data_IF_318259645672
#
_entry.id   IF_318259645672
#
_cell.length_a   1.000
_cell.length_b   1.000
_cell.length_c   1.000
_cell.angle_alpha   90.00
_cell.angle_beta   90.00
_cell.angle_gamma   90.00
#
_symmetry.space_group_name_H-M   'P 1'
#
loop_
_entity.id
_entity.type
_entity.pdbx_description
1 polymer ?
#
# COMPACT_ATOMS: atom_id res chain seq x y z
N UNK A 1 -16.33 9.56 -15.59
CA UNK A 1 -15.07 10.31 -15.16
C UNK A 1 -14.68 10.10 -13.85
N UNK A 2 -13.46 9.84 -13.50
CA UNK A 2 -12.29 9.44 -12.68
C UNK A 2 -12.99 9.95 -11.10
N UNK A 3 -12.92 11.60 -11.44
CA UNK A 3 -13.86 12.04 -10.01
C UNK A 3 -14.92 11.84 -9.33
N UNK A 4 -16.11 11.60 -10.58
CA UNK A 4 -17.29 11.19 -10.24
C UNK A 4 -17.42 9.88 -9.62
N UNK A 5 -16.25 8.88 -9.73
CA UNK A 5 -16.46 7.54 -9.00
C UNK A 5 -16.18 7.71 -7.72
N UNK A 6 -15.16 8.58 -7.64
CA UNK A 6 -14.47 8.77 -6.01
C UNK A 6 -15.27 9.34 -5.36
N UNK A 7 -15.79 10.55 -5.97
CA UNK A 7 -17.10 11.27 -5.36
C UNK A 7 -18.05 10.63 -4.97
N UNK A 8 -18.75 9.58 -5.71
CA UNK A 8 -19.70 9.11 -5.11
C UNK A 8 -19.20 7.80 -4.02
N UNK A 9 -18.24 7.03 -4.23
CA UNK A 9 -17.60 6.22 -3.46
C UNK A 9 -17.20 7.08 -1.94
N UNK A 10 -17.22 8.30 -1.97
CA UNK A 10 -16.65 9.09 -0.60
C UNK A 10 -18.54 9.17 -0.36
N UNK A 11 -18.93 9.72 -1.10
CA UNK A 11 -20.56 9.81 -0.61
C UNK A 11 -21.79 8.52 0.14
N UNK A 12 -21.19 7.29 -0.50
CA UNK A 12 -21.61 6.05 -0.50
C UNK A 12 -21.55 6.05 0.89
N UNK A 13 -20.11 6.22 1.15
CA UNK A 13 -19.67 5.72 3.18
C UNK A 13 -20.97 6.58 4.26
N UNK A 14 -20.38 7.75 3.64
CA UNK A 14 -21.59 8.99 4.92
C UNK A 14 -22.42 8.17 4.78
N UNK A 15 -22.85 8.05 6.23
CA UNK A 15 -24.26 7.52 7.13
C UNK A 15 -25.17 8.58 7.71
N UNK A 16 -26.45 8.34 7.64
CA UNK A 16 -27.21 9.11 8.37
C UNK A 16 -26.92 10.32 9.16
N UNK A 17 -26.44 9.92 10.12
CA UNK A 17 -25.45 10.62 11.32
C UNK A 17 -24.40 11.13 11.30
N UNK A 18 -24.17 10.87 9.96
CA UNK A 18 -22.07 11.25 9.41
C UNK A 18 -22.44 13.24 10.00
N UNK A 19 -21.60 13.62 10.33
CA UNK A 19 -21.55 14.98 10.18
C UNK A 19 -21.08 15.79 9.21
N UNK A 20 -22.29 16.88 8.63
CA UNK A 20 -21.95 17.67 7.89
C UNK A 20 -20.12 18.17 7.63
N UNK A 21 -19.36 18.77 8.71
CA UNK A 21 -17.72 19.00 8.61
C UNK A 21 -17.50 17.52 8.15
N UNK A 22 -17.99 16.41 8.01
CA UNK A 22 -16.88 15.23 7.37
C UNK A 22 -17.62 15.21 6.06
N UNK A 23 -18.52 15.38 5.67
CA UNK A 23 -19.21 15.60 4.26
C UNK A 23 -18.96 16.10 3.65
N UNK A 24 -17.27 16.64 3.33
CA UNK A 24 -17.02 16.80 2.34
C UNK A 24 -16.21 16.42 1.36
N UNK A 25 -16.89 16.98 0.16
CA UNK A 25 -15.30 16.24 -1.43
C UNK A 25 -14.81 17.57 -1.99
N UNK A 26 -13.25 17.05 -1.99
CA UNK A 26 -12.39 17.78 -1.97
C UNK A 26 -13.01 18.60 -4.13
N UNK A 27 -12.59 19.71 -4.16
CA UNK A 27 -13.15 19.93 -5.62
C UNK A 27 -12.32 19.84 -6.40
N UNK A 28 -10.86 19.01 -6.47
CA UNK A 28 -10.66 18.68 -7.90
C UNK A 28 -10.04 17.05 -8.12
N UNK A 29 -9.89 16.39 -8.87
CA UNK A 29 -9.49 15.24 -8.80
C UNK A 29 -8.19 15.06 -8.32
N UNK A 30 -7.18 15.85 -8.39
CA UNK A 30 -5.94 15.73 -7.43
C UNK A 30 -6.03 15.76 -5.88
N UNK A 31 -6.62 16.39 -5.50
CA UNK A 31 -7.15 16.41 -4.25
C UNK A 31 -8.18 15.28 -3.94
N UNK A 32 -8.99 15.15 -4.44
CA UNK A 32 -9.91 13.96 -4.16
C UNK A 32 -9.49 12.57 -3.75
N UNK A 33 -8.08 12.83 -4.64
CA UNK A 33 -6.98 11.51 -4.62
C UNK A 33 -6.47 11.44 -3.39
N UNK A 34 -6.04 12.26 -2.82
CA UNK A 34 -5.30 12.88 -1.92
C UNK A 34 -6.42 12.61 -0.80
N UNK A 35 -7.54 12.80 -0.62
CA UNK A 35 -8.36 12.97 0.48
C UNK A 35 -8.71 11.05 0.87
N UNK A 36 -8.97 10.70 -0.43
CA UNK A 36 -8.73 9.26 -0.46
C UNK A 36 -7.53 8.55 0.04
N UNK A 37 -6.47 8.88 -0.15
CA UNK A 37 -5.23 8.74 0.73
C UNK A 37 -5.06 9.09 1.76
N UNK A 38 -5.83 9.43 2.33
CA UNK A 38 -5.10 10.48 4.07
C UNK A 38 -6.74 9.28 4.31
N UNK A 39 -7.91 8.99 4.13
CA UNK A 39 -8.56 7.77 4.26
C UNK A 39 -8.14 6.36 4.84
N UNK A 40 -7.26 6.12 3.58
CA UNK A 40 -6.18 4.97 4.07
C UNK A 40 -5.51 4.99 5.05
N UNK A 41 -5.22 6.00 5.01
CA UNK A 41 -4.10 5.73 5.99
C UNK A 41 -4.59 5.83 7.28
N UNK A 42 -5.83 6.55 7.92
CA UNK A 42 -6.75 6.59 8.55
C UNK A 42 -7.29 5.22 9.60
N UNK A 43 -7.70 4.45 7.97
CA UNK A 43 -7.97 3.18 8.35
C UNK A 43 -7.40 1.76 8.59
N UNK A 44 -5.86 2.21 7.83
CA UNK A 44 -4.89 0.75 7.58
C UNK A 44 -3.55 1.35 8.54
N UNK A 45 -3.61 2.37 8.84
CA UNK A 45 -2.24 2.84 9.57
C UNK A 45 -1.26 3.65 8.39
N UNK A 46 -0.91 4.86 8.99
CA UNK A 46 -0.20 5.74 8.00
C UNK A 46 1.13 5.09 7.53
N UNK A 47 2.15 4.58 8.27
CA UNK A 47 3.24 3.95 8.41
C UNK A 47 2.76 2.96 7.18
N UNK A 48 2.01 1.65 7.71
CA UNK A 48 1.62 0.81 6.91
C UNK A 48 1.60 1.14 5.57
N UNK A 49 -0.20 2.12 4.87
CA UNK A 49 -0.12 2.42 3.63
C UNK A 49 0.60 2.97 3.09
N UNK A 50 1.82 4.23 3.52
CA UNK A 50 2.56 5.07 2.81
C UNK A 50 4.29 3.61 2.55
N UNK A 51 4.50 3.04 3.28
CA UNK A 51 5.34 2.10 2.50
C UNK A 51 4.62 1.22 1.32
N UNK A 52 3.55 0.41 1.96
CA UNK A 52 2.90 -0.56 0.73
C UNK A 52 2.64 0.28 -0.71
N UNK A 53 2.16 1.56 -0.74
CA UNK A 53 2.07 2.38 -1.43
C UNK A 53 2.83 2.84 -2.45
N UNK A 54 3.98 3.23 -1.59
CA UNK A 54 5.31 3.62 -1.64
C UNK A 54 6.21 2.78 -2.44
N UNK A 55 5.84 1.29 -2.37
CA UNK A 55 6.97 0.42 -2.76
C UNK A 55 6.32 -0.33 -4.39
N UNK A 56 4.45 0.07 -4.45
CA UNK A 56 3.99 -0.15 -5.77
C UNK A 56 4.00 1.28 -6.73
N UNK A 57 4.27 2.16 -6.10
CA UNK A 57 4.21 3.41 -6.94
C UNK A 57 5.74 3.88 -6.77
N UNK A 58 6.80 3.15 -6.76
CA UNK A 58 8.13 3.36 -7.05
C UNK A 58 8.67 2.49 -8.15
N UNK A 59 7.49 0.66 -8.22
CA UNK A 59 7.67 -0.14 -9.20
C UNK A 59 7.33 0.44 -10.65
N UNK A 60 8.14 -0.18 -11.69
CA UNK A 60 7.95 0.35 -12.79
C UNK A 60 6.67 -0.43 -12.97
N UNK A 61 6.74 -1.75 -13.38
CA UNK A 61 5.98 -2.85 -13.66
C UNK A 61 4.70 -3.73 -13.29
N UNK A 62 4.73 -2.82 -11.62
CA UNK A 62 4.12 -3.43 -10.53
C UNK A 62 4.72 -4.41 -9.71
N UNK A 63 4.00 -4.73 -9.17
CA UNK A 63 4.34 -5.97 -7.57
C UNK A 63 3.33 -7.13 -7.40
N UNK A 64 4.03 -8.13 -7.08
CA UNK A 64 2.48 -9.01 -7.12
C UNK A 64 2.43 -8.67 -5.49
N UNK A 65 1.40 -9.72 -5.13
CA UNK A 65 1.01 -9.77 -3.54
C UNK A 65 2.21 -10.24 -3.23
N UNK A 66 2.59 -11.55 -3.23
CA UNK A 66 3.69 -12.35 -2.56
C UNK A 66 4.88 -10.93 -2.72
N UNK A 67 5.45 -10.91 -3.38
CA UNK A 67 6.32 -9.57 -3.72
C UNK A 67 6.42 -8.30 -2.54
N UNK A 68 4.97 -8.45 -2.86
CA UNK A 68 5.11 -6.86 -2.01
C UNK A 68 4.63 -7.31 0.02
N UNK A 69 4.12 -8.31 0.11
CA UNK A 69 4.02 -9.08 1.34
C UNK A 69 5.43 -9.52 1.61
N UNK A 70 6.48 -9.89 0.93
CA UNK A 70 7.82 -9.71 1.01
C UNK A 70 8.26 -8.88 1.61
N UNK A 71 8.64 -7.68 0.91
CA UNK A 71 8.97 -6.53 0.92
C UNK A 71 8.51 -5.94 2.21
N UNK A 72 6.94 -5.98 2.73
CA UNK A 72 6.30 -5.51 3.60
C UNK A 72 7.07 -5.98 5.34
N UNK A 73 7.42 -7.33 5.18
CA UNK A 73 8.14 -8.57 5.97
C UNK A 73 8.96 -7.80 6.25
N UNK A 74 10.35 -7.37 5.44
CA UNK A 74 11.38 -7.28 5.10
C UNK A 74 11.61 -5.92 5.69
N UNK A 75 10.58 -5.05 5.80
CA UNK A 75 10.65 -3.66 6.09
C UNK A 75 10.27 -3.16 7.90
N UNK A 76 11.32 -3.67 8.27
CA UNK A 76 11.36 -3.49 10.07
C UNK A 76 10.04 -2.14 10.50
N UNK A 77 10.49 -1.20 10.15
CA UNK A 77 9.54 -0.35 10.52
C UNK A 77 8.07 -0.28 10.83
N UNK A 78 7.40 -0.50 9.17
CA UNK A 78 6.12 -1.45 8.82
C UNK A 78 6.13 -2.45 9.71
N UNK A 79 6.73 -3.41 10.12
CA UNK A 79 6.54 -4.11 10.90
C UNK A 79 6.19 -3.93 12.64
N UNK A 80 7.03 -3.00 13.03
CA UNK A 80 6.82 -2.38 14.28
C UNK A 80 5.18 -2.03 14.22
N UNK A 81 4.72 -0.93 13.36
CA UNK A 81 3.31 -0.26 13.20
C UNK A 81 2.50 -1.46 13.40
N UNK A 82 2.75 -2.54 13.34
CA UNK A 82 1.78 -4.03 12.63
C UNK A 82 1.93 -5.08 14.40
N UNK A 83 2.79 -5.25 14.81
CA UNK A 83 3.23 -5.83 15.95
C UNK A 83 3.45 -4.41 17.03
N UNK A 84 2.41 -3.70 17.48
CA UNK A 84 2.81 -2.91 18.60
C UNK A 84 2.79 -3.77 19.83
N UNK A 85 2.00 -4.90 20.13
CA UNK A 85 1.69 -5.44 21.67
C UNK A 85 2.24 -7.31 21.61
N UNK A 86 2.42 -7.78 20.30
CA UNK A 86 2.84 -8.83 20.45
C UNK A 86 3.66 -9.42 18.73
N UNK A 87 4.93 -9.83 19.48
CA UNK A 87 5.96 -9.91 18.12
C UNK A 87 5.91 -11.63 17.63
N UNK A 88 4.80 -12.11 16.59
CA UNK A 88 5.08 -13.57 16.09
C UNK A 88 6.25 -13.69 16.01
N UNK A 89 6.50 -15.32 16.35
CA UNK A 89 7.68 -15.86 16.03
C UNK A 89 8.03 -16.21 14.67
N UNK A 90 7.14 -15.60 13.71
CA UNK A 90 7.73 -15.53 12.17
C UNK A 90 7.23 -13.92 11.59
N UNK A 91 8.23 -13.42 11.87
CA UNK A 91 8.10 -11.96 11.04
C UNK A 91 7.67 -11.70 9.49
N UNK A 92 6.45 -12.05 9.24
CA UNK A 92 5.95 -11.61 8.17
C UNK A 92 4.41 -11.45 8.54
N UNK A 93 4.64 -10.30 7.34
CA UNK A 93 3.24 -9.52 7.51
C UNK A 93 1.86 -10.75 7.51
N UNK A 94 0.85 -10.21 8.38
CA UNK A 94 -0.16 -11.24 7.89
C UNK A 94 -0.89 -10.53 6.95
N UNK A 95 -1.19 -11.85 5.81
CA UNK A 95 -1.79 -11.73 4.37
C UNK A 95 -2.94 -11.13 4.45
N UNK A 96 -3.77 -11.22 5.35
CA UNK A 96 -5.20 -10.01 5.81
C UNK A 96 -4.76 -8.32 5.62
N UNK A 97 -3.60 -7.81 6.07
CA UNK A 97 -3.74 -6.43 6.29
C UNK A 97 -3.48 -6.17 5.02
N UNK A 98 -2.56 -6.49 3.67
CA UNK A 98 -2.42 -6.18 2.22
C UNK A 98 -3.82 -6.69 1.78
N UNK A 99 -4.22 -7.60 1.73
CA UNK A 99 -6.14 -8.40 1.81
C UNK A 99 -6.94 -7.04 1.94
N UNK A 100 -6.91 -6.50 2.99
CA UNK A 100 -8.12 -5.07 3.42
C UNK A 100 -7.35 -4.18 2.71
N UNK A 101 -6.69 -4.15 2.56
CA UNK A 101 -6.10 -2.58 1.70
C UNK A 101 -6.32 -2.31 0.34
N UNK A 102 -6.40 -3.72 -0.21
CA UNK A 102 -6.18 -3.73 -1.60
C UNK A 102 -7.67 -3.80 -1.60
N UNK A 103 -8.73 -4.50 -0.72
CA UNK A 103 -10.08 -4.20 -1.21
C UNK A 103 -10.61 -2.51 -1.04
N UNK A 104 -10.03 -1.66 0.00
CA UNK A 104 -10.19 -0.72 -0.06
C UNK A 104 -9.57 0.16 -1.17
N UNK A 105 -8.87 -0.15 -1.93
CA UNK A 105 -7.76 0.07 -3.23
C UNK A 105 -8.67 0.29 -4.55
N UNK A 106 -9.37 -1.23 -4.68
CA UNK A 106 -10.48 -2.12 -5.52
C UNK A 106 -9.19 -1.88 -6.75
N UNK A 107 -10.52 -0.98 -7.69
CA UNK A 107 -10.45 -0.90 -9.32
C UNK A 107 -9.40 -0.16 -9.46
N UNK A 108 -8.83 0.85 -8.37
CA UNK A 108 -8.03 2.15 -8.32
C UNK A 108 -6.45 1.12 -8.91
N UNK A 109 -6.26 -0.04 -8.73
CA UNK A 109 -5.30 -0.90 -9.06
C UNK A 109 -5.60 -1.56 -10.17
N UNK A 110 -4.46 -1.28 -10.80
CA UNK A 110 -5.01 -2.65 -12.57
C UNK A 110 -4.01 -3.73 -11.61
N UNK A 111 -4.95 -4.87 -12.32
CA UNK A 111 -4.17 -6.25 -12.16
C UNK A 111 -3.50 -6.51 -14.08
N UNK A 112 -2.41 -6.87 -13.74
CA UNK A 112 -1.68 -7.25 -15.32
C UNK A 112 -0.83 -8.47 -14.81
N UNK A 113 -1.26 -9.41 -15.87
CA UNK A 113 -0.35 -10.53 -16.18
C UNK A 113 1.05 -10.15 -16.34
N UNK A 114 1.44 -10.50 -15.55
CA UNK A 114 3.54 -10.51 -15.94
C UNK A 114 3.90 -11.98 -15.71
N UNK A 115 4.50 -12.70 -16.49
CA UNK A 115 5.44 -13.90 -16.51
C UNK A 115 4.35 -14.62 -15.44
N UNK A 116 2.88 -15.08 -15.61
CA UNK A 116 1.93 -15.72 -15.26
C UNK A 116 1.75 -15.35 -13.63
N UNK A 117 2.12 -14.51 -13.61
CA UNK A 117 1.46 -13.98 -12.20
C UNK A 117 0.88 -12.58 -12.06
N UNK A 118 -0.25 -12.28 -11.36
CA UNK A 118 -0.63 -10.72 -11.27
C UNK A 118 0.07 -9.74 -10.57
N UNK A 119 0.63 -8.95 -11.03
CA UNK A 119 0.73 -7.86 -10.21
C UNK A 119 0.00 -6.52 -10.89
N UNK A 120 0.34 -5.59 -9.34
CA UNK A 120 -0.68 -4.58 -9.38
C UNK A 120 0.37 -3.13 -9.87
N UNK A 121 -0.88 -2.37 -10.37
CA UNK A 121 0.03 -1.40 -10.68
C UNK A 121 -1.26 -0.36 -10.57
N UNK A 122 -1.17 1.28 -10.65
CA UNK A 122 -2.19 2.41 -10.90
C UNK A 122 -2.28 2.39 -11.78
N UNK A 123 -3.73 2.10 -11.94
CA UNK A 123 -4.77 2.14 -13.34
C UNK A 123 -4.48 3.52 -13.98
N UNK A 124 -4.88 4.31 -13.06
CA UNK A 124 -4.99 6.01 -13.95
C UNK A 124 -3.75 6.57 -13.55
N UNK A 125 -3.21 7.36 -14.67
CA UNK A 125 -1.89 8.37 -14.67
C UNK A 125 -2.00 9.36 -13.24
N UNK A 126 -3.14 9.89 -13.26
CA UNK A 126 -3.35 11.05 -12.03
C UNK A 126 -3.10 10.60 -10.81
N UNK A 127 -3.78 9.05 -10.35
CA UNK A 127 -3.35 8.33 -9.22
C UNK A 127 -1.94 8.20 -8.98
N UNK A 128 -1.28 7.81 -10.48
CA UNK A 128 0.44 7.23 -9.86
C UNK A 128 1.04 8.70 -9.84
N UNK A 129 0.48 10.01 -10.86
CA UNK A 129 1.38 11.23 -10.48
C UNK A 129 1.12 12.03 -9.25
N UNK A 130 0.10 11.76 -8.34
CA UNK A 130 -0.36 12.52 -6.96
C UNK A 130 0.08 10.98 -5.76
N UNK A 131 0.12 9.88 -6.16
CA UNK A 131 0.83 8.98 -5.07
C UNK A 131 2.36 9.25 -5.36
N UNK A 132 3.19 9.65 -6.41
CA UNK A 132 4.67 9.98 -6.36
C UNK A 132 4.95 11.09 -5.61
N UNK A 133 4.05 12.01 -5.71
CA UNK A 133 3.92 13.37 -5.29
C UNK A 133 3.37 13.42 -3.66
N UNK A 134 2.54 12.23 -3.48
CA UNK A 134 2.20 12.02 -1.85
C UNK A 134 2.65 11.32 -0.98
N UNK A 135 3.50 10.06 -1.56
CA UNK A 135 4.47 8.97 -0.84
C UNK A 135 5.84 8.85 -1.16
N UNK A 136 6.07 9.32 -2.25
CA UNK A 136 7.69 9.85 -3.04
C UNK A 136 8.18 10.87 -2.81
N UNK A 137 7.22 12.01 -1.98
CA UNK A 137 8.19 13.31 -2.20
C UNK A 137 9.15 13.91 -1.17
N UNK A 138 9.29 12.91 -0.62
CA UNK A 138 10.39 12.90 0.38
C UNK A 138 11.64 12.19 -0.57
N UNK A 139 12.85 12.71 -0.12
CA UNK A 139 13.88 12.13 -0.93
C UNK A 139 14.58 10.69 -0.60
N UNK A 140 14.78 11.20 0.97
CA UNK A 140 15.10 10.26 1.97
C UNK A 140 14.39 8.96 1.96
N UNK A 141 13.39 8.90 1.54
CA UNK A 141 12.52 8.12 1.68
C UNK A 141 12.12 7.26 0.31
N UNK A 142 12.50 8.05 -0.88
CA UNK A 142 12.11 7.44 -1.91
C UNK A 142 13.46 6.31 -2.41
N UNK A 143 14.66 7.31 -1.92
CA UNK A 143 15.67 6.46 -1.91
C UNK A 143 15.87 5.01 -1.50
N UNK A 144 15.03 5.46 -0.24
CA UNK A 144 15.50 3.98 0.58
C UNK A 144 14.31 2.74 0.19
N UNK A 145 13.24 3.37 -0.44
CA UNK A 145 11.98 2.27 -1.10
C UNK A 145 12.28 2.07 -2.16
N UNK A 146 13.24 2.59 -2.99
CA UNK A 146 14.29 2.14 -4.30
C UNK A 146 14.93 1.28 -3.71
N UNK A 147 15.99 1.47 -2.92
CA UNK A 147 17.17 0.72 -2.34
C UNK A 147 16.77 -0.63 -1.79
N UNK A 148 15.45 -0.62 -0.79
CA UNK A 148 14.38 -2.24 -0.97
C UNK A 148 14.15 -2.55 -1.70
N UNK A 149 13.71 -2.39 -3.00
CA UNK A 149 13.38 -2.89 -4.13
C UNK A 149 14.44 -3.61 -4.44
N UNK A 150 15.68 -3.02 -5.01
CA UNK A 150 16.77 -3.45 -5.48
C UNK A 150 17.57 -4.48 -4.59
N UNK A 151 17.35 -4.07 -3.57
CA UNK A 151 18.00 -5.34 -2.55
C UNK A 151 16.63 -6.51 -2.67
N UNK A 152 16.08 -6.47 -2.65
CA UNK A 152 14.37 -7.45 -3.03
C UNK A 152 14.87 -8.37 -4.38
N UNK A 153 14.77 -7.86 -5.46
CA UNK A 153 15.06 -8.27 -6.37
C UNK A 153 16.16 -9.02 -7.29
N UNK A 154 17.51 -8.02 -6.30
CA UNK A 154 19.53 -9.20 -6.40
C UNK A 154 18.98 -10.04 -5.51
N UNK A 155 17.91 -10.36 -4.36
CA UNK A 155 17.90 -11.82 -3.78
C UNK A 155 19.02 -11.55 -2.32
N UNK A 156 19.43 -9.73 -2.11
CA UNK A 156 19.85 -9.31 -0.86
C UNK A 156 19.08 -9.56 0.38
N UNK A 157 17.52 -9.11 0.10
CA UNK A 157 16.77 -9.55 1.28
C UNK A 157 15.98 -10.78 1.75
N UNK A 158 16.44 -11.72 2.86
CA UNK A 158 16.52 -13.16 2.64
C UNK A 158 15.05 -13.08 3.53
N UNK A 159 14.02 -12.99 3.35
CA UNK A 159 12.97 -13.47 4.12
C UNK A 159 13.44 -14.45 5.10
N UNK A 160 13.25 -14.55 6.56
CA UNK A 160 13.58 -16.18 7.17
C UNK A 160 12.71 -16.86 7.04
N UNK A 161 12.14 -17.77 6.02
CA UNK A 161 11.75 -18.87 6.12
C UNK A 161 12.62 -19.81 7.57
N UNK A 162 11.79 -19.97 8.74
CA UNK A 162 12.18 -20.77 9.13
C UNK A 162 13.77 -21.86 8.87
N UNK A 163 14.82 -22.37 9.05
CA UNK A 163 15.41 -23.54 9.35
C UNK A 163 14.88 -24.02 10.41
N UNK A 164 13.95 -25.25 10.19
CA UNK A 164 13.63 -26.25 11.02
C UNK A 164 14.25 -26.27 12.07
N UNK A 165 13.37 -25.55 13.45
CA UNK A 165 13.88 -26.65 14.81
C UNK A 165 13.27 -27.69 14.91
N UNK A 166 14.07 -28.78 14.05
CA UNK A 166 14.49 -29.85 14.23
C UNK A 166 15.44 -30.48 13.36
N UNK A 167 17.15 -30.22 14.61
CA UNK A 167 17.83 -31.65 14.44
C UNK A 167 18.32 -31.42 16.02
N UNK A 168 17.87 -32.66 16.85
CA UNK A 168 18.92 -33.27 17.59
C UNK A 168 19.00 -32.94 18.77
#
# INVERSE_FOLDING_TARGET
PLYLKLACSAAQRWKSYTPESEMKLAPTPREIIKQFFERLNQVHGTLFVKRALGYITASKNGLSSTELEDLLSCDEEALRDVFQFHIPPLRRLPTLLWTRLRNDLGDYLAERGADGVVVYSWYHRQFREVAEEYFLGNVEFKEEIHGMLVDYFIGRLVVIENVNANNV
#
